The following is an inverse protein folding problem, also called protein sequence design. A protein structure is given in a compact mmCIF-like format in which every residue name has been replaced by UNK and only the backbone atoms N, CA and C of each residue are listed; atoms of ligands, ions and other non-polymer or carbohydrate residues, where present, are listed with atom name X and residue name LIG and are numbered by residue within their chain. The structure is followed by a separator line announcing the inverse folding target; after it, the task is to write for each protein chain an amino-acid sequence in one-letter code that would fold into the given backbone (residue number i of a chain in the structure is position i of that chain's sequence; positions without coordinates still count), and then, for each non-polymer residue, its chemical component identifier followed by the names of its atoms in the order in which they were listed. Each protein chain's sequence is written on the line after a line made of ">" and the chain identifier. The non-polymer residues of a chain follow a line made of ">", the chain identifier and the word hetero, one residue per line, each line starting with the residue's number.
data_IF_185234359730
#
_entry.id   IF_185234359730
#
_cell.length_a   1.000
_cell.length_b   1.000
_cell.length_c   1.000
_cell.angle_alpha   90.00
_cell.angle_beta   90.00
_cell.angle_gamma   90.00
#
_symmetry.space_group_name_H-M   'P 1'
#
loop_
_entity.id
_entity.type
_entity.pdbx_description
1 polymer ?
#
# COMPACT_ATOMS: atom_id res chain seq x y z
N UNK A 1 13.78 3.66 -1.93
CA UNK A 1 12.67 2.92 -1.33
C UNK A 1 12.01 3.91 -0.44
N UNK A 2 10.79 4.25 -0.62
CA UNK A 2 10.04 5.65 -0.60
C UNK A 2 9.77 5.05 0.95
N UNK A 3 10.22 6.63 1.97
CA UNK A 3 9.93 6.40 3.52
C UNK A 3 8.39 6.88 3.90
N UNK A 4 7.36 5.99 4.09
CA UNK A 4 6.09 6.32 5.01
C UNK A 4 6.41 6.55 6.15
N UNK A 5 5.62 7.92 7.15
CA UNK A 5 5.31 8.13 8.30
C UNK A 5 4.04 7.83 8.58
N UNK A 6 4.08 7.93 9.66
CA UNK A 6 2.84 7.66 10.72
C UNK A 6 2.40 9.10 10.39
N UNK A 7 0.87 8.93 10.18
CA UNK A 7 -0.21 9.59 10.48
C UNK A 7 -0.50 9.86 11.43
N UNK A 8 -0.40 9.26 12.88
CA UNK A 8 -0.20 9.26 14.32
C UNK A 8 0.51 10.33 14.89
N UNK A 9 1.54 10.05 14.63
CA UNK A 9 3.03 10.69 15.46
C UNK A 9 4.23 11.36 14.30
N UNK A 10 4.07 11.02 13.74
CA UNK A 10 4.63 11.53 11.96
C UNK A 10 6.25 10.81 12.33
N UNK A 11 6.52 10.04 12.80
CA UNK A 11 7.62 9.48 12.75
C UNK A 11 7.59 7.98 11.47
N UNK A 12 8.78 7.81 11.50
CA UNK A 12 8.82 6.52 10.49
C UNK A 12 8.06 5.22 10.64
N UNK A 13 7.08 4.94 9.56
CA UNK A 13 6.42 3.47 9.74
C UNK A 13 6.69 2.27 9.55
N UNK A 14 6.66 2.75 7.72
CA UNK A 14 7.50 1.79 7.03
C UNK A 14 7.85 2.62 5.59
N UNK A 15 8.99 1.52 5.04
CA UNK A 15 9.07 1.86 3.58
C UNK A 15 8.90 0.83 2.53
N UNK A 16 8.78 1.39 1.28
CA UNK A 16 8.74 0.05 0.39
C UNK A 16 8.63 0.62 -0.66
N UNK A 17 8.98 -0.02 -1.86
CA UNK A 17 8.92 0.16 -3.29
C UNK A 17 8.03 0.41 -4.02
N UNK A 18 6.67 -0.16 -3.55
CA UNK A 18 5.82 0.66 -4.33
C UNK A 18 5.01 1.89 -3.37
N UNK A 19 3.95 2.38 -4.12
CA UNK A 19 2.96 3.60 -3.76
C UNK A 19 1.48 3.09 -2.60
N UNK A 20 2.69 4.02 -1.31
CA UNK A 20 1.33 3.42 -0.21
C UNK A 20 0.74 4.11 0.15
N UNK A 21 -0.48 4.18 1.05
CA UNK A 21 -1.45 5.22 1.69
C UNK A 21 -1.31 4.82 3.10
N UNK A 22 -1.26 5.31 3.91
CA UNK A 22 -1.25 5.11 5.83
C UNK A 22 -2.41 5.69 6.12
N UNK A 23 -3.23 5.30 6.99
CA UNK A 23 -4.23 6.17 7.86
C UNK A 23 -4.14 5.09 9.17
N UNK A 24 -5.30 5.59 10.16
CA UNK A 24 -4.89 5.31 11.55
C UNK A 24 -6.56 4.20 11.07
N UNK A 25 -5.87 2.80 11.72
CA UNK A 25 -6.71 1.65 11.36
C UNK A 25 -8.49 2.31 12.43
N UNK A 26 -9.23 2.17 12.03
CA UNK A 26 -10.74 2.17 12.50
C UNK A 26 -11.34 1.47 12.05
N UNK A 27 -12.32 0.88 12.46
CA UNK A 27 -13.93 0.08 11.86
C UNK A 27 -14.10 0.25 10.53
N UNK A 28 -14.29 1.24 10.35
CA UNK A 28 -14.77 2.28 8.70
C UNK A 28 -13.86 1.28 7.65
N UNK A 29 -12.27 1.39 8.05
CA UNK A 29 -11.24 1.52 7.34
C UNK A 29 -10.98 -0.06 7.02
N UNK A 30 -10.77 -0.59 8.08
CA UNK A 30 -10.04 -2.24 8.42
C UNK A 30 -10.13 -3.09 7.54
N UNK A 31 -11.60 -3.23 6.80
CA UNK A 31 -11.51 -4.24 5.39
C UNK A 31 -11.63 -3.98 4.22
N UNK A 32 -11.37 -1.63 4.36
CA UNK A 32 -10.53 -1.37 3.06
C UNK A 32 -8.98 -1.69 3.20
N UNK A 33 -8.65 -1.80 4.19
CA UNK A 33 -7.22 -2.42 4.23
C UNK A 33 -6.32 -3.54 3.65
N UNK A 34 -5.12 -3.01 2.49
CA UNK A 34 -4.45 -4.32 2.65
C UNK A 34 -3.70 -5.46 3.30
N UNK A 35 -3.34 -4.09 4.12
CA UNK A 35 -2.13 -4.65 5.08
C UNK A 35 -2.21 -3.95 6.18
N UNK A 36 -2.56 -4.53 7.19
CA UNK A 36 -2.62 -3.63 8.56
C UNK A 36 -1.07 -4.15 9.81
N UNK A 37 -0.53 -3.02 9.79
CA UNK A 37 0.84 -2.97 10.32
C UNK A 37 0.45 -1.70 11.60
N UNK A 38 1.22 -2.55 12.61
CA UNK A 38 1.66 -1.38 13.73
C UNK A 38 3.00 -0.78 13.67
N UNK A 39 2.77 1.06 14.71
CA UNK A 39 3.83 2.07 14.53
C UNK A 39 4.90 1.44 15.36
N UNK A 40 5.98 1.64 15.02
CA UNK A 40 6.81 0.34 16.29
C UNK A 40 7.52 1.92 17.58
N UNK A 41 6.80 3.51 16.82
CA UNK A 41 7.07 4.86 17.95
C UNK A 41 5.38 4.92 18.85
N UNK A 42 5.00 5.03 18.18
CA UNK A 42 3.44 5.43 19.14
C UNK A 42 2.44 4.23 19.20
N UNK A 43 2.87 3.15 18.82
CA UNK A 43 1.64 1.59 18.85
C UNK A 43 0.65 1.66 18.26
N UNK A 44 0.08 2.83 17.96
CA UNK A 44 -1.12 2.96 16.86
C UNK A 44 -0.99 1.82 15.77
N UNK A 45 -2.38 1.01 15.37
CA UNK A 45 -2.35 0.47 14.34
C UNK A 45 -2.60 1.10 13.16
N UNK A 46 -2.06 0.87 11.94
CA UNK A 46 -2.09 1.86 11.19
C UNK A 46 -2.65 0.77 9.57
N UNK A 47 -3.80 1.00 9.31
CA UNK A 47 -4.27 0.30 8.16
C UNK A 47 -3.22 0.83 6.53
N UNK A 48 -3.07 0.39 5.80
CA UNK A 48 -2.02 0.74 4.67
C UNK A 48 -2.64 -0.33 3.43
N UNK A 49 -2.95 0.68 2.62
CA UNK A 49 -3.63 0.11 1.32
C UNK A 49 -2.66 0.50 -0.28
N UNK A 50 -2.30 -0.12 -0.58
CA UNK A 50 -1.40 -0.33 -1.77
C UNK A 50 -1.82 0.27 -3.17
N UNK A 51 -1.56 1.43 -3.30
CA UNK A 51 -1.88 2.02 -4.49
C UNK A 51 -0.94 1.57 -6.05
N UNK A 52 -1.48 0.62 -6.72
CA UNK A 52 -0.72 0.23 -7.98
C UNK A 52 -1.23 1.49 -8.92
N UNK A 53 -0.27 1.58 -9.28
CA UNK A 53 -0.51 3.23 -10.45
C UNK A 53 -0.43 1.90 -11.65
N UNK A 54 -1.78 1.34 -11.62
CA UNK A 54 -2.45 0.21 -12.88
C UNK A 54 -2.54 1.47 -13.84
N UNK A 55 -1.46 1.96 -14.26
CA UNK A 55 -0.81 1.96 -16.02
C UNK A 55 -0.92 0.39 -16.35
N UNK A 56 -2.43 0.46 -16.72
CA UNK A 56 -2.71 -1.11 -17.72
C UNK A 56 -1.78 -1.14 -18.84
N UNK A 57 -0.46 -1.86 -18.62
CA UNK A 57 0.20 -2.74 -19.62
C UNK A 57 -1.38 -3.18 -19.68
N UNK A 58 -1.89 -3.49 -20.72
CA UNK A 58 -2.80 -4.07 -22.10
C UNK A 58 -1.61 -4.63 -21.97
N UNK A 59 -0.95 -5.93 -21.85
CA UNK A 59 -0.25 -7.11 -22.78
C UNK A 59 -1.21 -7.43 -24.10
N UNK A 60 -1.26 -6.70 -24.67
CA UNK A 60 -1.09 -7.29 -26.36
C UNK A 60 -0.65 -8.48 -26.40
N UNK A 61 -2.34 -9.45 -26.48
CA UNK A 61 -1.70 -10.57 -27.00
C UNK A 61 -1.21 -10.70 -28.34
N UNK A 62 0.03 -10.24 -28.74
CA UNK A 62 0.31 -10.72 -29.81
C UNK A 62 1.68 -11.85 -29.34
N UNK A 63 1.61 -13.26 -29.07
CA UNK A 63 1.31 -13.98 -30.97
C UNK A 63 0.85 -14.63 -31.14
N UNK A 64 0.16 -15.43 -32.07
CA UNK A 64 0.56 -16.09 -33.17
C UNK A 64 1.31 -17.84 -32.93
N UNK A 65 0.09 -18.64 -33.76
CA UNK A 65 0.81 -19.72 -34.07
C UNK A 65 -0.12 -20.68 -35.21
N UNK A 66 0.61 -19.84 -36.11
CA UNK A 66 0.43 -21.03 -37.42
C UNK A 66 0.63 -22.51 -37.43
N UNK A 67 -0.31 -23.27 -37.89
CA UNK A 67 -0.32 -24.29 -38.56
C UNK A 67 -1.35 -25.36 -38.83
#
# INVERSE_FOLDING_TARGET
>A
MTKYQCPVCGKRACDSAKSLSLAKLSSDNESQADIIIKCQCCKSTLAVNVTQNTFIVKQLNSSENTK
#
